data_IF_194221121021
#
_entry.id   IF_194221121021
#
_cell.length_a   1.000
_cell.length_b   1.000
_cell.length_c   1.000
_cell.angle_alpha   90.00
_cell.angle_beta   90.00
_cell.angle_gamma   90.00
#
_symmetry.space_group_name_H-M   'P 1'
#
loop_
_entity.id
_entity.type
_entity.pdbx_description
1 polymer ?
#
# COMPACT_ATOMS: atom_id res chain seq x y z
N UNK A 1 16.39 -6.22 -6.04
CA UNK A 1 16.37 -4.95 -5.77
C UNK A 1 15.45 -3.80 -7.05
N UNK A 2 14.34 -3.32 -7.29
CA UNK A 2 13.89 -2.53 -8.35
C UNK A 2 14.45 -1.16 -8.04
N UNK A 3 15.60 -0.47 -8.93
CA UNK A 3 16.50 0.44 -8.59
C UNK A 3 15.33 1.35 -9.29
N UNK A 4 14.49 2.30 -8.52
CA UNK A 4 13.78 3.37 -8.41
C UNK A 4 14.37 4.78 -9.26
N UNK A 5 13.93 4.77 -10.77
CA UNK A 5 14.78 5.51 -11.51
C UNK A 5 14.28 6.93 -11.27
N UNK A 6 15.16 7.87 -10.99
CA UNK A 6 15.06 8.94 -10.65
C UNK A 6 16.01 9.90 -11.50
N UNK A 7 15.03 11.82 -11.42
CA UNK A 7 15.92 12.29 -12.23
C UNK A 7 16.52 13.70 -11.42
N UNK A 8 17.86 13.86 -11.00
CA UNK A 8 18.45 14.67 -10.88
C UNK A 8 18.17 15.76 -11.14
N UNK A 9 17.44 16.79 -10.44
CA UNK A 9 16.76 18.08 -10.21
C UNK A 9 18.25 18.84 -10.21
N UNK A 10 18.20 20.02 -11.48
CA UNK A 10 19.46 21.00 -11.25
C UNK A 10 19.68 21.68 -9.80
N UNK A 11 20.92 22.56 -10.09
CA UNK A 11 20.97 23.00 -8.62
C UNK A 11 20.51 23.95 -8.82
N UNK A 12 20.43 24.96 -9.83
CA UNK A 12 19.16 26.20 -9.75
C UNK A 12 17.69 25.91 -9.27
N UNK A 13 17.22 24.94 -9.71
CA UNK A 13 15.87 24.34 -9.62
C UNK A 13 15.91 24.06 -8.18
N UNK A 14 16.67 23.34 -7.39
CA UNK A 14 16.84 22.85 -5.80
C UNK A 14 17.18 24.22 -5.37
N UNK A 15 17.86 25.18 -5.57
CA UNK A 15 17.95 26.44 -4.83
C UNK A 15 16.73 27.55 -4.85
N UNK A 16 15.80 27.20 -5.52
CA UNK A 16 14.43 27.76 -5.66
C UNK A 16 13.35 27.43 -4.86
N UNK A 17 13.73 26.03 -4.70
CA UNK A 17 12.48 25.31 -3.40
C UNK A 17 12.52 25.80 -2.20
N UNK A 18 14.61 26.38 -2.14
CA UNK A 18 14.75 26.59 -0.78
C UNK A 18 14.69 26.00 0.61
N UNK A 19 14.87 24.30 0.46
CA UNK A 19 15.02 23.45 1.21
C UNK A 19 16.13 22.66 1.58
N UNK A 20 17.03 22.68 3.03
CA UNK A 20 17.49 21.36 2.54
C UNK A 20 16.93 20.10 3.10
N UNK A 21 15.53 20.12 3.41
CA UNK A 21 14.40 18.92 3.15
C UNK A 21 13.67 18.74 2.51
N UNK A 22 12.85 17.11 2.48
CA UNK A 22 12.10 17.21 1.32
C UNK A 22 10.90 18.16 0.94
N UNK A 23 10.99 18.29 -0.24
CA UNK A 23 9.83 19.77 -1.12
C UNK A 23 8.97 19.38 -1.30
N UNK A 24 7.40 18.45 -0.76
CA UNK A 24 6.49 18.95 -1.58
C UNK A 24 6.08 19.07 -3.19
N UNK A 25 5.94 18.28 -3.73
CA UNK A 25 5.88 19.27 -5.31
C UNK A 25 4.47 18.72 -6.29
N UNK A 26 4.14 19.40 -6.92
CA UNK A 26 2.43 19.02 -8.13
C UNK A 26 3.19 19.75 -9.27
N UNK A 27 2.85 18.92 -10.49
CA UNK A 27 3.33 19.24 -11.43
C UNK A 27 3.22 18.50 -12.43
N UNK A 28 4.05 18.19 -13.98
CA UNK A 28 3.44 17.67 -15.05
C UNK A 28 5.26 17.02 -15.23
N UNK A 29 5.19 15.83 -16.03
CA UNK A 29 6.10 15.02 -16.60
C UNK A 29 6.05 14.43 -18.00
N UNK A 30 6.52 14.87 -18.79
CA UNK A 30 6.12 15.01 -20.35
C UNK A 30 4.38 15.47 -20.59
N UNK A 31 4.52 16.37 -19.89
CA UNK A 31 2.80 16.87 -19.36
C UNK A 31 1.24 15.62 -19.20
N UNK A 32 2.10 14.98 -18.48
CA UNK A 32 1.27 14.32 -17.58
C UNK A 32 1.30 14.69 -16.05
N UNK A 33 0.52 14.74 -15.36
CA UNK A 33 0.18 15.35 -14.09
C UNK A 33 0.86 14.42 -13.22
N UNK A 34 1.71 14.92 -12.22
CA UNK A 34 2.67 14.12 -11.20
C UNK A 34 1.98 15.09 -9.71
N UNK A 35 2.59 14.28 -8.61
CA UNK A 35 2.67 14.55 -7.48
C UNK A 35 3.83 13.61 -7.22
N UNK A 36 4.83 14.74 -5.97
CA UNK A 36 5.32 13.73 -5.33
C UNK A 36 6.19 14.47 -4.39
N UNK A 37 7.78 14.21 -3.68
CA UNK A 37 8.67 14.77 -3.56
C UNK A 37 10.04 14.81 -3.60
N UNK A 38 10.53 16.03 -3.69
CA UNK A 38 11.84 16.46 -3.77
C UNK A 38 12.71 16.11 -3.04
N UNK A 39 13.35 14.72 -2.45
CA UNK A 39 14.46 14.49 -1.74
C UNK A 39 15.98 14.75 -1.93
N UNK A 40 16.33 15.10 -0.86
CA UNK A 40 17.36 15.95 -0.69
C UNK A 40 18.63 14.97 -0.62
N UNK A 41 19.51 15.19 -1.56
CA UNK A 41 20.57 14.25 -1.65
C UNK A 41 22.08 14.62 -1.08
N UNK A 42 22.14 15.81 -0.52
CA UNK A 42 23.10 16.70 -0.29
C UNK A 42 23.98 17.42 -0.86
N UNK A 43 24.44 18.60 -0.60
CA UNK A 43 25.04 20.08 -1.85
C UNK A 43 24.04 20.75 -2.01
N UNK A 44 22.55 20.55 -1.28
CA UNK A 44 21.69 21.36 -1.79
C UNK A 44 20.81 21.04 -3.03
N UNK A 45 21.06 20.16 -3.43
CA UNK A 45 20.38 19.03 -4.54
C UNK A 45 19.46 18.25 -4.01
N UNK A 46 18.70 17.62 -5.00
CA UNK A 46 17.77 16.79 -4.89
C UNK A 46 17.38 16.11 -5.95
N UNK A 47 16.73 14.73 -5.93
CA UNK A 47 15.96 13.99 -6.71
C UNK A 47 14.81 14.13 -6.95
N UNK A 48 14.33 13.52 -7.98
CA UNK A 48 12.67 13.35 -8.18
C UNK A 48 12.85 12.00 -8.15
N UNK A 49 12.07 10.89 -7.76
CA UNK A 49 12.05 9.48 -8.05
C UNK A 49 10.85 9.49 -9.38
N UNK A 50 10.80 9.16 -10.13
CA UNK A 50 9.77 8.55 -10.93
C UNK A 50 9.61 6.91 -11.10
N UNK A 51 8.41 6.61 -10.11
CA UNK A 51 7.99 5.48 -10.05
C UNK A 51 6.94 4.78 -11.29
N UNK A 52 7.16 3.68 -11.69
CA UNK A 52 6.99 2.81 -12.63
C UNK A 52 5.93 3.07 -13.36
N UNK A 53 4.63 4.00 -12.15
CA UNK A 53 3.52 4.61 -13.07
C UNK A 53 3.59 5.82 -13.93
N UNK A 54 4.44 6.53 -13.37
CA UNK A 54 4.57 7.72 -13.82
C UNK A 54 5.08 8.02 -15.00
N UNK A 55 6.64 6.62 -15.22
CA UNK A 55 7.25 6.04 -16.46
C UNK A 55 6.22 5.73 -17.52
N UNK A 56 5.07 4.59 -17.32
CA UNK A 56 4.56 4.26 -18.20
C UNK A 56 3.23 5.31 -18.77
N UNK A 57 2.81 6.17 -17.77
CA UNK A 57 2.02 7.43 -18.07
C UNK A 57 2.96 8.04 -19.51
N UNK A 58 4.27 8.56 -18.64
CA UNK A 58 5.00 9.72 -19.43
C UNK A 58 5.43 8.97 -20.98
N UNK A 59 5.27 7.69 -21.35
CA UNK A 59 5.89 6.68 -21.56
C UNK A 59 7.37 6.78 -21.75
N UNK A 60 8.07 6.73 -20.50
CA UNK A 60 9.29 7.13 -20.66
C UNK A 60 10.01 5.21 -20.11
N UNK A 61 11.56 5.26 -20.47
CA UNK A 61 12.41 4.48 -20.43
C UNK A 61 13.16 4.60 -19.35
N UNK A 62 14.15 3.63 -19.16
CA UNK A 62 15.57 4.58 -18.27
C UNK A 62 16.45 5.06 -19.26
N UNK A 63 16.99 5.97 -19.05
CA UNK A 63 18.02 6.80 -20.30
C UNK A 63 16.90 7.58 -20.87
N UNK A 64 15.88 7.89 -21.11
CA UNK A 64 15.19 8.86 -21.69
C UNK A 64 15.18 10.24 -21.14
N UNK A 65 15.47 11.20 -21.96
CA UNK A 65 15.32 12.79 -21.35
C UNK A 65 13.60 13.01 -21.30
N UNK A 66 13.52 13.77 -20.09
CA UNK A 66 12.05 13.99 -20.16
C UNK A 66 12.50 15.23 -19.17
N UNK A 67 10.88 15.99 -19.95
CA UNK A 67 10.04 17.58 -19.61
C UNK A 67 9.17 17.30 -17.97
N UNK A 68 10.26 18.38 -16.90
CA UNK A 68 9.62 18.17 -15.77
C UNK A 68 9.35 19.62 -15.58
N UNK A 69 7.85 19.97 -15.35
CA UNK A 69 7.37 20.80 -14.77
C UNK A 69 7.22 21.05 -13.24
N UNK A 70 7.62 21.85 -12.31
CA UNK A 70 7.64 21.63 -10.86
C UNK A 70 6.96 23.06 -10.01
N UNK A 71 6.02 22.86 -9.22
CA UNK A 71 5.23 24.24 -8.32
C UNK A 71 5.40 23.14 -6.95
N UNK A 72 5.51 24.29 -5.84
CA UNK A 72 5.68 23.74 -4.56
C UNK A 72 4.44 23.58 -3.90
N UNK A 73 4.44 22.42 -3.30
CA UNK A 73 2.78 21.96 -2.89
C UNK A 73 2.49 22.10 -1.42
N UNK A 74 2.10 23.69 -1.37
CA UNK A 74 1.97 24.35 -0.01
C UNK A 74 0.70 24.29 0.34
N UNK A 75 0.28 23.05 0.19
CA UNK A 75 -1.40 23.11 0.82
C UNK A 75 -0.63 22.33 2.04
N UNK A 76 -1.69 22.28 3.14
CA UNK A 76 -1.31 22.06 4.38
C UNK A 76 -1.75 20.65 4.43
N UNK A 77 -1.58 19.30 5.16
CA UNK A 77 -1.57 17.95 5.27
C UNK A 77 -3.42 17.88 5.68
N UNK A 78 -4.59 18.22 5.00
CA UNK A 78 -5.47 17.77 5.02
C UNK A 78 -5.99 17.06 3.97
N UNK A 79 -6.55 16.01 3.49
CA UNK A 79 -6.57 15.16 2.20
C UNK A 79 -6.98 16.07 1.03
N UNK A 80 -6.13 15.95 -0.24
CA UNK A 80 -6.93 15.87 -2.02
C UNK A 80 -5.68 15.73 -2.63
N UNK A 81 -5.82 14.49 -2.91
CA UNK A 81 -5.06 14.26 -4.72
C UNK A 81 -5.99 14.66 -5.25
N UNK A 82 -6.15 15.39 -6.21
CA UNK A 82 -6.76 15.88 -7.17
C UNK A 82 -6.93 14.70 -8.40
N UNK A 83 -8.27 13.90 -7.88
CA UNK A 83 -9.32 13.49 -9.04
C UNK A 83 -9.83 14.47 -9.92
N UNK A 84 -9.47 15.45 -10.52
CA UNK A 84 -10.00 15.60 -12.01
C UNK A 84 -9.74 14.85 -13.64
N UNK A 85 -10.62 14.68 -14.51
CA UNK A 85 -10.14 14.19 -15.85
C UNK A 85 -9.89 15.50 -16.59
N UNK A 86 -9.30 15.91 -17.53
CA UNK A 86 -9.31 16.21 -18.39
C UNK A 86 -8.66 15.32 -20.00
N UNK A 87 -9.38 14.76 -21.17
CA UNK A 87 -8.98 14.11 -22.05
C UNK A 87 -7.91 12.81 -22.26
N UNK A 88 -8.56 12.00 -21.34
CA UNK A 88 -8.47 10.59 -21.76
C UNK A 88 -9.54 10.17 -23.15
N UNK A 89 -8.66 10.19 -24.19
CA UNK A 89 -9.69 9.53 -25.30
C UNK A 89 -9.22 8.21 -24.54
N UNK A 90 -10.57 7.48 -24.64
CA UNK A 90 -10.46 6.22 -24.33
C UNK A 90 -9.47 4.61 -24.14
N UNK A 91 -9.08 4.69 -23.20
CA UNK A 91 -7.75 3.47 -23.79
C UNK A 91 -8.47 2.30 -24.73
N UNK A 92 -7.34 2.72 -26.04
CA UNK A 92 -8.05 1.43 -27.06
C UNK A 92 -7.25 0.33 -26.80
N UNK A 93 -6.77 0.08 -25.22
CA UNK A 93 -6.27 -1.45 -24.82
C UNK A 93 -7.71 -2.04 -24.85
N UNK A 94 -8.19 -3.37 -25.57
CA UNK A 94 -8.87 -4.50 -24.89
C UNK A 94 -8.95 -4.74 -23.56
N UNK A 95 -9.76 -4.60 -22.57
CA UNK A 95 -9.87 -5.50 -21.67
C UNK A 95 -9.39 -6.78 -21.77
N UNK A 96 -7.47 -6.72 -20.47
CA UNK A 96 -7.09 -7.88 -20.58
C UNK A 96 -8.25 -8.68 -19.67
N UNK A 97 -8.99 -9.61 -20.59
CA UNK A 97 -9.67 -10.63 -19.71
C UNK A 97 -8.72 -11.41 -18.61
N UNK A 98 -9.17 -11.12 -17.44
CA UNK A 98 -8.37 -11.40 -16.18
C UNK A 98 -8.54 -13.31 -16.09
N UNK A 99 -7.53 -13.71 -16.54
CA UNK A 99 -7.62 -15.11 -16.64
C UNK A 99 -7.29 -15.57 -15.34
N UNK A 100 -8.11 -16.44 -14.60
CA UNK A 100 -7.43 -16.35 -13.09
C UNK A 100 -6.56 -17.48 -13.20
N UNK A 101 -5.35 -16.62 -13.06
CA UNK A 101 -4.55 -17.63 -13.12
C UNK A 101 -4.09 -18.38 -11.89
N UNK A 102 -3.88 -19.28 -11.41
CA UNK A 102 -3.08 -19.80 -10.24
C UNK A 102 -1.65 -19.37 -9.43
N UNK A 103 -2.00 -19.23 -8.72
CA UNK A 103 -0.78 -18.94 -7.60
C UNK A 103 0.61 -19.41 -7.57
N UNK A 104 1.48 -18.96 -7.55
CA UNK A 104 2.74 -19.37 -7.71
C UNK A 104 3.00 -19.50 -6.23
N UNK A 105 3.16 -20.64 -5.94
CA UNK A 105 3.95 -21.70 -4.43
C UNK A 105 5.41 -21.08 -4.36
N UNK A 106 5.94 -20.42 -3.63
CA UNK A 106 7.29 -20.32 -3.29
C UNK A 106 7.99 -21.50 -2.74
N UNK A 107 8.77 -22.54 -3.73
CA UNK A 107 9.40 -23.97 -3.11
C UNK A 107 10.14 -23.86 -1.56
N UNK A 108 10.38 -22.46 -1.17
CA UNK A 108 11.21 -22.52 0.07
C UNK A 108 10.47 -22.24 0.92
N UNK A 109 9.75 -21.38 1.06
CA UNK A 109 8.47 -20.69 2.16
C UNK A 109 7.24 -21.17 2.19
N UNK A 110 6.52 -22.10 0.96
CA UNK A 110 5.34 -22.10 0.69
C UNK A 110 4.35 -21.10 0.68
N UNK A 111 4.81 -19.98 0.47
CA UNK A 111 3.43 -18.69 0.67
C UNK A 111 3.27 -18.60 -0.89
N UNK A 112 2.31 -18.17 -1.46
CA UNK A 112 1.66 -18.05 -2.47
C UNK A 112 1.92 -16.50 -3.26
N UNK A 113 1.80 -16.32 -4.18
CA UNK A 113 1.64 -15.24 -4.86
C UNK A 113 1.34 -15.39 -6.80
N UNK A 114 0.89 -14.18 -6.90
CA UNK A 114 -0.32 -13.22 -7.82
C UNK A 114 1.22 -13.34 -9.04
N UNK A 115 2.13 -13.31 -8.85
CA UNK A 115 3.44 -12.74 -9.64
C UNK A 115 4.70 -14.26 -9.39
N UNK A 116 4.98 -14.76 -10.33
CA UNK A 116 5.99 -16.23 -10.24
C UNK A 116 7.40 -15.30 -9.85
N UNK A 117 8.16 -15.96 -8.78
CA UNK A 117 9.52 -15.44 -8.47
C UNK A 117 9.30 -14.47 -8.11
N UNK A 118 8.22 -13.65 -7.36
CA UNK A 118 8.59 -12.76 -6.52
C UNK A 118 9.24 -12.53 -5.61
N UNK A 119 9.46 -11.56 -5.46
CA UNK A 119 10.66 -10.89 -4.81
C UNK A 119 10.14 -10.84 -3.07
N UNK A 120 10.65 -11.50 -1.91
CA UNK A 120 10.07 -11.32 -0.97
C UNK A 120 10.85 -11.62 0.11
N UNK A 121 10.64 -11.49 1.76
CA UNK A 121 10.83 -11.82 2.62
C UNK A 121 10.42 -13.23 2.64
N UNK A 122 11.42 -14.23 2.45
CA UNK A 122 11.18 -15.87 2.52
C UNK A 122 11.74 -16.19 3.72
N UNK A 123 10.59 -16.53 4.48
CA UNK A 123 10.79 -17.05 5.73
C UNK A 123 9.68 -18.15 6.00
N UNK A 124 9.64 -19.09 7.32
CA UNK A 124 8.93 -19.80 7.98
C UNK A 124 8.63 -19.55 9.03
N UNK A 125 7.53 -19.02 9.60
CA UNK A 125 7.40 -18.59 10.91
C UNK A 125 5.92 -19.33 11.34
N UNK A 126 6.14 -19.49 13.10
CA UNK A 126 4.96 -19.78 13.77
C UNK A 126 4.45 -18.79 13.69
N UNK A 127 2.79 -18.72 13.97
CA UNK A 127 2.19 -18.10 14.74
C UNK A 127 2.03 -17.81 15.72
N UNK A 128 2.38 -18.39 17.04
CA UNK A 128 2.41 -18.78 17.86
C UNK A 128 3.59 -17.93 18.75
N UNK A 129 4.58 -17.46 18.15
CA UNK A 129 5.75 -16.74 18.50
C UNK A 129 5.85 -15.29 18.68
N UNK A 130 4.33 -15.00 18.07
CA UNK A 130 3.64 -13.97 17.60
C UNK A 130 3.43 -13.42 19.08
N UNK A 131 3.37 -14.22 20.19
CA UNK A 131 2.72 -13.98 21.03
C UNK A 131 3.47 -14.40 22.56
N UNK A 132 4.56 -14.54 22.28
CA UNK A 132 5.65 -15.04 23.45
C UNK A 132 5.48 -13.87 24.47
N UNK A 133 5.46 -12.61 24.30
CA UNK A 133 5.34 -11.73 25.22
C UNK A 133 3.76 -11.00 25.73
N UNK A 134 2.55 -11.55 25.02
CA UNK A 134 1.49 -11.07 24.68
C UNK A 134 0.39 -11.66 25.77
N UNK A 135 -0.74 -10.85 26.18
CA UNK A 135 -1.13 -11.31 27.07
C UNK A 135 -2.34 -12.30 26.90
N UNK A 136 -2.95 -12.76 27.16
CA UNK A 136 -4.08 -13.51 27.12
C UNK A 136 -5.11 -12.85 26.55
N UNK A 137 -5.50 -11.33 26.55
CA UNK A 137 -6.39 -10.86 25.77
C UNK A 137 -6.02 -10.79 24.88
N UNK A 138 -4.95 -10.47 24.16
CA UNK A 138 -4.34 -10.27 22.61
C UNK A 138 -4.49 -11.69 21.85
N UNK A 139 -4.46 -12.60 22.64
CA UNK A 139 -4.44 -13.91 22.00
C UNK A 139 -6.33 -14.23 21.74
N UNK A 140 -7.04 -13.64 22.63
CA UNK A 140 -8.49 -13.92 22.57
C UNK A 140 -9.25 -12.99 21.19
N UNK A 141 -8.26 -11.58 20.97
CA UNK A 141 -8.91 -10.86 20.28
C UNK A 141 -8.16 -11.10 18.61
N UNK A 142 -6.86 -11.91 18.64
CA UNK A 142 -6.46 -12.41 17.64
C UNK A 142 -7.59 -13.54 17.25
N UNK A 143 -7.81 -14.23 18.10
CA UNK A 143 -8.96 -15.40 17.40
C UNK A 143 -10.22 -15.48 16.84
N UNK A 144 -10.41 -14.09 17.61
CA UNK A 144 -11.81 -13.60 17.47
C UNK A 144 -11.89 -12.85 15.86
N UNK A 145 -10.43 -12.12 15.80
CA UNK A 145 -10.05 -11.74 14.29
C UNK A 145 -10.12 -12.56 13.41
N UNK A 146 -9.39 -13.41 13.67
CA UNK A 146 -9.87 -14.95 12.62
C UNK A 146 -10.99 -15.39 12.29
N UNK A 147 -11.58 -15.72 12.76
CA UNK A 147 -13.62 -15.67 12.92
C UNK A 147 -14.10 -15.28 12.14
N UNK A 148 -13.94 -14.10 12.26
CA UNK A 148 -14.72 -12.72 11.66
C UNK A 148 -14.04 -12.73 10.26
N UNK A 149 -12.53 -12.89 10.21
CA UNK A 149 -12.09 -13.22 8.79
C UNK A 149 -12.83 -14.41 7.56
N UNK A 150 -12.65 -15.04 8.99
CA UNK A 150 -12.83 -16.94 7.97
C UNK A 150 -14.23 -16.77 8.39
N UNK A 151 -15.52 -15.96 8.65
CA UNK A 151 -16.67 -15.75 8.49
C UNK A 151 -16.83 -15.78 6.76
N UNK A 152 -16.30 -14.64 6.29
CA UNK A 152 -16.28 -13.68 4.92
C UNK A 152 -15.53 -14.98 3.83
N UNK A 153 -14.84 -16.38 3.93
CA UNK A 153 -14.88 -17.19 3.32
C UNK A 153 -13.33 -17.71 3.11
N UNK A 154 -13.11 -18.85 2.25
CA UNK A 154 -11.52 -19.47 2.48
C UNK A 154 -10.30 -18.11 2.54
N UNK A 155 -9.70 -18.55 3.52
CA UNK A 155 -8.43 -17.40 3.64
C UNK A 155 -7.37 -18.15 4.36
N UNK A 156 -5.93 -18.09 3.65
CA UNK A 156 -4.62 -18.26 4.53
C UNK A 156 -4.60 -17.21 5.42
N UNK A 157 -4.13 -17.71 6.83
CA UNK A 157 -3.64 -17.53 7.25
C UNK A 157 -2.07 -17.95 7.87
N UNK A 158 -1.01 -16.77 7.72
CA UNK A 158 0.56 -17.03 7.85
C UNK A 158 1.01 -16.21 8.66
N UNK A 159 2.29 -16.88 9.10
CA UNK A 159 3.10 -15.38 10.03
C UNK A 159 4.01 -15.64 8.40
N UNK A 160 4.75 -14.06 8.70
CA UNK A 160 6.08 -13.30 8.95
C UNK A 160 6.60 -12.87 9.70
N UNK A 161 7.85 -12.39 9.57
CA UNK A 161 9.03 -12.08 10.64
C UNK A 161 8.21 -11.22 11.73
N UNK A 162 7.73 -10.13 11.15
CA UNK A 162 6.51 -9.20 12.02
C UNK A 162 5.20 -8.90 12.38
N UNK A 163 4.49 -9.78 11.49
CA UNK A 163 3.25 -9.79 11.55
C UNK A 163 2.61 -11.36 10.74
N UNK A 164 1.60 -11.44 11.27
CA UNK A 164 0.79 -12.48 10.79
C UNK A 164 -0.44 -11.96 9.45
N UNK A 165 -0.35 -12.82 8.95
CA UNK A 165 -0.87 -12.11 7.16
C UNK A 165 -2.61 -12.80 7.07
N UNK A 166 -3.01 -12.13 6.22
CA UNK A 166 -4.33 -12.94 5.79
C UNK A 166 -4.66 -12.52 4.14
N UNK A 167 -4.79 -13.22 3.68
CA UNK A 167 -4.33 -13.61 1.65
C UNK A 167 -5.54 -14.72 1.35
N UNK A 168 -6.13 -13.87 0.22
CA UNK A 168 -7.03 -15.09 -0.48
C UNK A 168 -6.04 -15.30 -1.63
N UNK A 169 -6.64 -14.43 -2.58
CA UNK A 169 -5.65 -14.47 -3.93
C UNK A 169 -4.71 -13.12 -3.95
N UNK A 170 -4.92 -12.33 -3.12
CA UNK A 170 -3.47 -11.33 -2.63
C UNK A 170 -3.74 -10.92 -1.05
N UNK A 171 -2.89 -10.45 -0.37
CA UNK A 171 -2.66 -9.94 0.88
C UNK A 171 -3.52 -8.67 1.01
N UNK A 172 -4.76 -8.95 2.09
CA UNK A 172 -5.44 -7.63 1.94
C UNK A 172 -5.62 -7.55 3.43
N UNK A 173 -5.33 -7.92 4.63
CA UNK A 173 -5.11 -7.41 5.82
C UNK A 173 -3.60 -8.40 6.39
N UNK A 174 -3.87 -8.12 8.23
CA UNK A 174 -2.86 -8.71 8.34
C UNK A 174 -3.21 -8.13 10.13
N UNK A 175 -2.44 -8.89 11.00
CA UNK A 175 -1.91 -8.22 12.47
C UNK A 175 -0.80 -8.33 12.84
N UNK A 176 0.14 -7.13 14.07
CA UNK A 176 0.85 -7.12 15.31
C UNK A 176 0.24 -7.05 16.23
N UNK A 177 1.16 -8.17 16.56
CA UNK A 177 0.94 -8.71 18.32
C UNK A 177 1.70 -7.72 19.16
N UNK A 178 1.26 -6.82 20.21
CA UNK A 178 1.88 -5.99 21.02
C UNK A 178 1.75 -6.97 22.39
N UNK A 179 2.26 -6.10 23.78
CA UNK A 179 1.96 -7.26 25.12
C UNK A 179 0.40 -7.14 25.49
N UNK A 180 0.09 -5.70 25.39
CA UNK A 180 -1.64 -5.18 25.44
C UNK A 180 -2.60 -5.30 24.47
N UNK A 181 -2.18 -5.49 23.48
CA UNK A 181 -3.01 -4.81 22.16
C UNK A 181 -2.44 -5.29 21.19
N UNK A 182 -3.60 -5.37 20.30
CA UNK A 182 -3.19 -5.87 18.62
C UNK A 182 -3.35 -4.97 17.79
N UNK A 183 -2.68 -4.46 16.93
CA UNK A 183 -2.94 -3.50 15.51
C UNK A 183 -3.01 -4.12 14.32
N UNK A 184 -4.37 -4.41 14.01
CA UNK A 184 -5.09 -5.03 12.62
C UNK A 184 -4.60 -3.97 11.80
N UNK A 185 -4.52 -4.76 10.50
CA UNK A 185 -4.24 -3.63 9.58
C UNK A 185 -4.89 -4.36 7.95
N UNK A 186 -5.94 -3.44 7.62
CA UNK A 186 -6.57 -3.92 6.64
C UNK A 186 -6.83 -2.77 5.41
N UNK A 187 -6.57 -3.35 4.28
CA UNK A 187 -6.42 -2.65 2.79
C UNK A 187 -8.22 -2.46 2.31
N UNK A 188 -8.05 -1.17 2.54
CA UNK A 188 -9.72 -1.06 1.83
C UNK A 188 -9.30 -0.39 0.34
N UNK A 189 -10.83 -0.12 -0.44
CA UNK A 189 -10.55 0.71 -1.81
C UNK A 189 -11.09 2.07 -1.77
N UNK A 190 -11.24 2.50 -0.69
CA UNK A 190 -11.53 3.68 -0.22
C UNK A 190 -11.26 3.91 1.27
N UNK A 191 -10.88 5.17 1.70
CA UNK A 191 -10.97 5.76 3.17
C UNK A 191 -12.26 5.17 3.94
N UNK A 192 -11.90 5.04 5.29
CA UNK A 192 -13.00 4.78 6.28
C UNK A 192 -12.50 5.15 7.73
N UNK A 193 -13.61 5.52 8.34
CA UNK A 193 -13.19 5.75 9.54
C UNK A 193 -13.93 4.38 10.94
N UNK A 194 -13.17 4.89 12.52
CA UNK A 194 -13.39 3.71 12.99
C UNK A 194 -13.06 4.36 14.23
N UNK A 195 -13.33 4.00 15.51
CA UNK A 195 -13.23 4.56 16.81
C UNK A 195 -11.74 4.22 17.31
N UNK A 196 -11.31 2.96 16.48
CA UNK A 196 -10.19 2.46 17.08
C UNK A 196 -8.95 2.82 15.52
N UNK A 197 -9.20 3.24 14.50
CA UNK A 197 -8.62 3.53 13.28
C UNK A 197 -7.36 4.94 14.16
N UNK A 198 -6.22 3.86 14.11
CA UNK A 198 -5.09 5.00 13.94
C UNK A 198 -4.29 5.83 13.16
N UNK A 199 -4.05 4.82 11.94
CA UNK A 199 -3.50 5.27 10.80
C UNK A 199 -4.24 4.93 9.16
N UNK A 200 -4.13 5.87 8.58
CA UNK A 200 -4.25 5.17 7.01
C UNK A 200 -2.82 5.52 6.38
N UNK A 201 -2.49 4.74 5.60
CA UNK A 201 -1.59 4.82 4.77
C UNK A 201 -1.36 4.69 3.41
N UNK A 202 -1.25 5.26 2.40
CA UNK A 202 -1.67 5.13 1.16
C UNK A 202 0.00 4.81 0.42
N UNK A 203 0.33 3.78 0.09
CA UNK A 203 1.61 3.09 -0.47
C UNK A 203 1.44 3.26 -2.58
N UNK A 204 0.16 3.12 -2.93
CA UNK A 204 -0.11 3.42 -4.29
C UNK A 204 -1.11 4.12 -4.03
N UNK A 205 -1.78 5.11 -4.99
CA UNK A 205 -2.83 5.70 -5.87
C UNK A 205 -4.05 4.89 -5.41
N UNK A 206 -5.42 4.64 -4.93
CA UNK A 206 -6.06 3.88 -4.90
C UNK A 206 -6.18 2.74 -3.57
N UNK A 207 -5.10 2.43 -3.12
CA UNK A 207 -5.02 1.74 -1.92
C UNK A 207 -4.88 2.52 -0.69
N UNK A 208 -5.84 1.95 -0.20
CA UNK A 208 -5.46 2.55 1.53
C UNK A 208 -5.38 1.46 2.09
N UNK A 209 -4.05 1.46 3.61
CA UNK A 209 -4.42 0.22 4.40
C UNK A 209 -4.49 1.12 5.63
N UNK A 210 -5.09 0.39 6.04
CA UNK A 210 -6.04 1.16 7.74
C UNK A 210 -5.62 0.14 8.49
N UNK A 211 -4.24 0.77 9.64
CA UNK A 211 -4.19 0.63 10.88
C UNK A 211 -5.40 0.38 11.91
N UNK A 212 -5.83 -0.28 13.10
CA UNK A 212 -6.81 -0.15 13.90
C UNK A 212 -6.20 -0.69 15.04
N UNK A 213 -6.23 -0.06 16.28
CA UNK A 213 -5.81 -0.84 17.50
C UNK A 213 -6.97 -1.57 18.39
N UNK A 214 -6.36 -2.75 18.54
CA UNK A 214 -7.68 -3.24 19.32
C UNK A 214 -7.26 -4.21 20.52
N UNK A 215 -7.91 -3.15 22.06
CA UNK A 215 -7.74 -3.45 22.98
C UNK A 215 -8.47 -4.30 23.56
N UNK A 216 -10.05 -4.65 23.11
CA UNK A 216 -11.00 -5.51 23.55
C UNK A 216 -11.64 -5.93 22.83
N UNK A 217 -12.42 -6.77 23.08
CA UNK A 217 -13.63 -7.96 22.09
C UNK A 217 -14.29 -6.91 21.05
N UNK A 218 -14.85 -6.01 22.18
CA UNK A 218 -15.83 -4.92 21.74
C UNK A 218 -15.64 -3.91 20.57
N UNK A 219 -14.16 -3.65 20.42
CA UNK A 219 -13.80 -3.17 19.31
C UNK A 219 -13.57 -3.80 18.00
N UNK A 220 -14.29 -5.25 18.06
CA UNK A 220 -14.57 -6.03 17.02
C UNK A 220 -16.19 -5.83 16.39
N UNK A 221 -16.51 -4.78 16.51
CA UNK A 221 -17.82 -4.36 15.96
C UNK A 221 -18.28 -4.69 15.02
N UNK A 222 -19.97 -4.59 14.71
CA UNK A 222 -20.27 -4.68 13.65
C UNK A 222 -19.65 -3.79 12.34
N UNK A 223 -19.40 -2.63 12.88
CA UNK A 223 -18.85 -1.65 11.93
C UNK A 223 -17.47 -2.09 11.02
N UNK A 224 -16.87 -2.20 12.52
CA UNK A 224 -15.52 -3.22 12.16
C UNK A 224 -15.40 -4.46 11.23
N UNK A 225 -16.40 -5.41 11.36
CA UNK A 225 -16.74 -6.24 10.72
C UNK A 225 -16.87 -6.31 9.31
N UNK A 226 -18.13 -5.19 9.14
CA UNK A 226 -17.99 -4.54 7.74
C UNK A 226 -17.05 -4.08 6.76
N UNK A 227 -15.79 -3.50 7.35
CA UNK A 227 -14.41 -2.97 7.16
C UNK A 227 -13.77 -4.25 6.99
N UNK A 228 -13.56 -5.19 7.47
CA UNK A 228 -13.11 -6.57 6.86
C UNK A 228 -13.97 -7.56 5.86
N UNK A 229 -15.27 -7.34 5.78
CA UNK A 229 -15.74 -7.70 4.66
C UNK A 229 -15.21 -6.91 3.25
N UNK A 230 -15.09 -6.16 3.52
CA UNK A 230 -14.70 -4.69 2.41
C UNK A 230 -13.28 -4.85 2.08
N UNK A 231 -12.54 -5.44 2.58
CA UNK A 231 -10.90 -5.94 2.68
C UNK A 231 -10.87 -7.44 2.14
N UNK A 232 -11.41 -8.15 2.59
CA UNK A 232 -11.80 -9.87 1.94
C UNK A 232 -12.01 -9.50 0.41
N UNK A 233 -13.09 -8.73 0.08
CA UNK A 233 -13.24 -8.54 -1.30
C UNK A 233 -12.25 -7.90 -1.91
N UNK A 234 -11.64 -7.27 -1.50
CA UNK A 234 -10.12 -6.34 -1.77
C UNK A 234 -9.19 -7.62 -1.83
N UNK A 235 -9.10 -8.45 -1.11
CA UNK A 235 -8.45 -9.73 -1.13
C UNK A 235 -8.68 -10.29 -2.32
N UNK A 236 -10.03 -10.87 -2.56
CA UNK A 236 -10.68 -11.06 -4.04
C UNK A 236 -10.14 -11.08 -5.62
N UNK A 237 -9.72 -9.35 -5.01
CA UNK A 237 -9.69 -8.71 -6.00
C UNK A 237 -11.28 -7.76 -6.90
N UNK A 238 -11.83 -8.32 -6.03
CA UNK A 238 -13.63 -8.24 -7.01
C UNK A 238 -13.56 -6.36 -6.79
N UNK A 239 -13.03 -5.37 -6.26
CA UNK A 239 -12.97 -4.19 -6.61
C UNK A 239 -12.18 -3.59 -7.84
N UNK A 240 -12.04 -4.78 -9.07
CA UNK A 240 -11.20 -4.17 -10.20
C UNK A 240 -12.65 -4.24 -11.11
N UNK A 241 -13.19 -5.46 -10.94
CA UNK A 241 -14.44 -5.59 -11.52
C UNK A 241 -15.14 -4.53 -12.05
N UNK A 242 -15.34 -3.54 -11.29
CA UNK A 242 -16.04 -2.48 -11.04
C UNK A 242 -15.95 -1.09 -11.78
#
# INVERSE_FOLDING_TARGET
MGINPCVDVPARVSAFFGARGPVPVKGTLNGHAVRGTLIPIGDGRHRFYVNGFMRKAAGLEVGDTARLVLEADRASRAGMVPVQAIGLKAPTRRPKVVVDRPLWTCPKCGHRFVTRNMAHSCARHDIADHFRRADPVVRRLFRRLCALVRSCGPVDIYAQKTRIVFQVRVRFGGCVTHAHWLDAGLWLPRRASHPTLRRIDQPIPGCFVHTFRLRAIADLDPAFSKLVKEAYAVGRREHLAS
#
